data_IF_910624311040
#
_entry.id   IF_910624311040
#
_cell.length_a   1.000
_cell.length_b   1.000
_cell.length_c   1.000
_cell.angle_alpha   90.00
_cell.angle_beta   90.00
_cell.angle_gamma   90.00
#
_symmetry.space_group_name_H-M   'P 1'
#
loop_
_entity.id
_entity.type
_entity.pdbx_description
1 polymer ?
#
# COMPACT_ATOMS: atom_id res chain seq x y z
N UNK A 1 -10.56 12.76 -22.87
CA UNK A 1 -10.38 12.75 -21.06
C UNK A 1 -11.03 12.17 -20.40
N UNK A 2 -10.86 10.90 -19.89
CA UNK A 2 -11.64 9.89 -18.87
C UNK A 2 -11.20 9.61 -17.65
N UNK A 3 -12.13 9.75 -17.19
CA UNK A 3 -11.90 9.54 -15.32
C UNK A 3 -11.62 7.65 -15.18
N UNK A 4 -10.09 7.72 -14.59
CA UNK A 4 -9.85 6.36 -14.44
C UNK A 4 -9.73 6.30 -12.85
N UNK A 5 -10.39 5.02 -12.07
CA UNK A 5 -9.74 4.71 -11.17
C UNK A 5 -9.49 3.58 -10.90
N UNK A 6 -8.18 3.41 -10.41
CA UNK A 6 -7.39 2.53 -9.98
C UNK A 6 -7.04 1.61 -8.96
N UNK A 7 -8.12 0.60 -8.23
CA UNK A 7 -7.61 0.22 -6.92
C UNK A 7 -6.24 -0.73 -6.79
N UNK A 8 -5.32 -0.59 -6.21
CA UNK A 8 -4.99 -1.19 -5.50
C UNK A 8 -5.40 -2.11 -3.85
N UNK A 9 -4.88 -2.96 -3.84
CA UNK A 9 -4.93 -4.30 -2.40
C UNK A 9 -4.06 -3.82 -1.45
N UNK A 10 -4.72 -3.70 -0.63
CA UNK A 10 -4.25 -3.47 1.17
C UNK A 10 -3.62 -4.23 1.57
N UNK A 11 -2.09 -4.13 1.50
CA UNK A 11 -1.42 -5.12 2.52
C UNK A 11 -1.74 -4.67 4.17
N UNK A 12 -1.83 -5.54 4.59
CA UNK A 12 -1.62 -6.17 6.25
C UNK A 12 -0.46 -4.90 6.91
N UNK A 13 -0.89 -3.87 7.76
CA UNK A 13 0.15 -3.47 8.48
C UNK A 13 0.59 -4.52 9.67
N UNK A 14 1.29 -5.46 9.28
CA UNK A 14 1.94 -6.45 10.29
C UNK A 14 3.18 -6.92 10.29
N UNK A 15 3.53 -6.59 9.07
CA UNK A 15 5.77 -6.68 8.80
C UNK A 15 5.77 -5.38 7.65
N UNK A 16 7.00 -5.91 7.41
CA UNK A 16 7.83 -5.07 5.99
C UNK A 16 7.05 -5.37 5.00
N UNK A 17 6.56 -4.77 3.55
CA UNK A 17 6.77 -5.17 2.05
C UNK A 17 7.86 -6.18 1.53
N UNK A 18 7.29 -7.06 0.70
CA UNK A 18 8.39 -8.06 0.78
C UNK A 18 8.23 -7.78 -1.22
N UNK A 19 9.15 -8.32 -2.32
CA UNK A 19 8.93 -8.29 -3.96
C UNK A 19 7.69 -8.93 -3.77
N UNK A 20 6.67 -9.81 -3.08
CA UNK A 20 5.74 -9.99 -3.74
C UNK A 20 4.63 -9.23 -3.72
N UNK A 21 4.82 -7.92 -2.61
CA UNK A 21 3.83 -7.14 -2.28
C UNK A 21 3.88 -5.93 -3.43
N UNK A 22 5.26 -6.22 -3.87
CA UNK A 22 5.31 -4.69 -5.02
C UNK A 22 5.10 -5.28 -6.10
N UNK A 23 5.39 -6.33 -6.52
CA UNK A 23 4.59 -7.12 -8.08
C UNK A 23 3.36 -7.15 -8.11
N UNK A 24 2.54 -7.13 -6.74
CA UNK A 24 1.16 -7.07 -7.20
C UNK A 24 0.47 -5.28 -6.94
N UNK A 25 1.40 -4.59 -6.72
CA UNK A 25 0.89 -3.18 -6.63
C UNK A 25 1.86 -2.32 -7.74
N UNK A 26 2.61 -2.94 -8.02
CA UNK A 26 3.43 -2.02 -9.60
C UNK A 26 2.84 -2.05 -10.88
N UNK A 27 2.18 -3.13 -11.01
CA UNK A 27 1.00 -3.62 -12.55
C UNK A 27 0.08 -2.01 -12.49
N UNK A 28 -0.55 -1.62 -10.96
CA UNK A 28 -1.58 -0.74 -11.01
C UNK A 28 -0.60 0.51 -11.07
N UNK A 29 0.63 1.35 -10.82
CA UNK A 29 1.17 2.44 -11.07
C UNK A 29 1.21 2.23 -12.27
N UNK A 30 2.04 1.12 -12.94
CA UNK A 30 2.29 1.28 -14.30
C UNK A 30 0.89 1.60 -15.47
N UNK A 31 -0.17 1.12 -15.52
CA UNK A 31 -1.25 1.45 -15.10
C UNK A 31 -1.86 3.14 -15.25
N UNK A 32 -1.64 3.53 -14.26
CA UNK A 32 -1.77 5.03 -13.92
C UNK A 32 -1.03 5.79 -14.21
N UNK A 33 0.12 5.79 -14.35
CA UNK A 33 1.35 6.34 -15.37
C UNK A 33 0.86 6.37 -17.15
N UNK A 34 0.44 5.34 -17.63
CA UNK A 34 0.33 5.14 -19.14
C UNK A 34 -1.34 5.88 -19.01
N UNK A 35 -2.25 5.84 -17.92
CA UNK A 35 -3.79 6.97 -18.95
C UNK A 35 -3.11 8.59 -18.13
N UNK A 36 -2.40 8.20 -17.71
CA UNK A 36 -1.89 9.82 -16.94
C UNK A 36 -1.00 10.84 -18.33
N UNK A 37 -0.64 9.56 -18.89
CA UNK A 37 0.53 10.29 -20.10
C UNK A 37 -0.49 10.26 -21.33
N UNK A 38 -1.40 9.96 -21.91
CA UNK A 38 -2.61 10.02 -22.75
C UNK A 38 -3.56 10.91 -22.44
N UNK A 39 -3.62 11.75 -20.87
CA UNK A 39 -4.21 13.00 -20.76
C UNK A 39 -5.93 12.10 -19.90
N UNK A 40 -5.38 11.05 -19.57
CA UNK A 40 -6.61 10.63 -18.80
C UNK A 40 -6.52 11.45 -17.55
N UNK A 41 -7.67 11.78 -16.19
CA UNK A 41 -7.72 11.74 -15.41
C UNK A 41 -7.43 10.43 -14.60
N UNK A 42 -6.97 9.77 -13.98
CA UNK A 42 -6.33 9.38 -13.21
C UNK A 42 -6.26 9.27 -11.59
N UNK A 43 -7.26 8.33 -10.78
CA UNK A 43 -7.09 8.29 -9.65
C UNK A 43 -6.30 6.79 -8.98
N UNK A 44 -5.60 6.89 -8.64
CA UNK A 44 -4.21 5.15 -7.66
C UNK A 44 -4.62 5.37 -6.49
N UNK A 45 -5.82 4.15 -5.82
CA UNK A 45 -6.13 4.24 -4.68
C UNK A 45 -5.91 3.38 -4.02
N UNK A 46 -4.84 3.51 -3.08
CA UNK A 46 -4.83 1.79 -1.98
C UNK A 46 -4.76 2.38 -0.57
N UNK A 47 -4.21 1.36 -0.13
CA UNK A 47 -3.96 1.88 1.39
C UNK A 47 -3.31 0.74 2.38
N UNK A 48 -3.27 0.96 3.93
CA UNK A 48 -2.97 -0.20 4.83
C UNK A 48 -3.71 -0.89 5.35
N UNK A 49 -4.13 -1.81 5.32
CA UNK A 49 -5.25 -2.62 6.73
C UNK A 49 -4.33 -2.85 7.76
N UNK A 50 -4.95 -1.88 8.37
CA UNK A 50 -4.52 -1.78 9.73
C UNK A 50 -5.33 -1.61 10.61
N UNK A 51 -6.39 -3.11 10.30
CA UNK A 51 -7.05 -4.16 11.22
C UNK A 51 -7.43 -5.28 11.10
N UNK A 52 -7.64 -6.35 11.98
CA UNK A 52 -7.78 -7.35 12.16
C UNK A 52 -7.26 -8.09 12.28
N UNK A 53 -7.19 -9.65 12.37
CA UNK A 53 -6.67 -10.64 13.06
C UNK A 53 -4.42 -10.34 13.04
N UNK A 54 -4.46 -10.17 11.66
CA UNK A 54 -2.52 -10.63 11.52
C UNK A 54 -2.18 -9.58 12.40
N UNK A 55 -2.47 -7.96 12.27
CA UNK A 55 -1.89 -6.84 13.10
C UNK A 55 -2.48 -7.46 14.31
N UNK A 56 -3.25 -7.99 15.24
CA UNK A 56 -3.73 -8.10 16.35
C UNK A 56 -2.47 -9.00 17.03
N UNK A 57 -2.53 -10.13 16.03
CA UNK A 57 -1.33 -11.52 16.79
C UNK A 57 -0.03 -10.58 16.23
N UNK A 58 0.50 -9.84 15.88
CA UNK A 58 1.70 -9.58 15.66
C UNK A 58 2.01 -8.48 17.05
N UNK A 59 0.83 -7.51 17.39
CA UNK A 59 1.40 -6.84 18.49
C UNK A 59 1.34 -7.72 19.55
N UNK A 60 0.57 -8.76 19.98
CA UNK A 60 0.77 -9.95 21.06
C UNK A 60 1.86 -10.78 20.52
N UNK A 61 2.51 -11.23 20.07
CA UNK A 61 3.98 -11.24 20.05
C UNK A 61 5.34 -10.22 20.16
N UNK A 62 5.29 -9.32 19.62
CA UNK A 62 6.10 -8.24 20.41
C UNK A 62 5.72 -6.74 21.34
N UNK A 63 4.85 -7.66 22.31
CA UNK A 63 4.05 -6.96 23.35
C UNK A 63 3.64 -5.54 23.27
N UNK A 64 2.81 -5.27 22.12
CA UNK A 64 2.79 -3.61 21.65
C UNK A 64 1.03 -3.62 21.79
N UNK A 65 0.78 -2.42 22.00
CA UNK A 65 -0.41 -2.25 21.36
C UNK A 65 -0.82 -2.32 19.45
N UNK A 66 -2.03 -2.81 19.19
CA UNK A 66 -2.03 -3.25 17.70
C UNK A 66 -2.31 -1.89 16.57
N UNK A 67 -2.25 -0.92 17.58
CA UNK A 67 -2.01 0.74 16.85
C UNK A 67 -0.55 0.97 16.81
N UNK A 68 0.22 0.40 17.33
CA UNK A 68 1.61 0.64 17.24
C UNK A 68 1.94 0.39 16.31
N UNK A 69 1.85 -1.34 15.90
CA UNK A 69 2.15 -2.02 14.86
C UNK A 69 1.59 -1.56 13.70
N UNK A 70 0.52 -0.87 13.12
CA UNK A 70 -0.09 -0.55 12.07
C UNK A 70 0.81 0.85 12.14
N UNK A 71 0.58 1.69 12.86
CA UNK A 71 1.33 2.82 12.76
C UNK A 71 3.04 2.50 12.12
N UNK A 72 3.90 1.70 12.84
CA UNK A 72 5.18 1.52 12.65
C UNK A 72 5.03 1.22 11.22
N UNK A 73 4.20 -0.30 10.35
CA UNK A 73 4.49 -0.98 9.43
C UNK A 73 3.77 0.57 8.39
N UNK A 74 2.45 1.01 8.62
CA UNK A 74 2.25 2.07 7.32
C UNK A 74 3.22 3.00 6.92
N UNK A 75 3.51 3.62 7.95
CA UNK A 75 4.93 5.06 7.86
C UNK A 75 5.65 4.28 6.71
N UNK A 76 6.15 2.51 7.20
CA UNK A 76 7.31 2.19 6.65
C UNK A 76 7.15 1.71 5.00
N UNK A 77 5.38 1.33 4.56
CA UNK A 77 4.84 1.16 3.42
C UNK A 77 4.91 2.72 2.39
N UNK A 78 4.73 3.71 3.12
CA UNK A 78 4.85 4.80 2.73
C UNK A 78 6.30 5.08 2.39
N UNK A 79 6.89 4.66 3.27
CA UNK A 79 8.52 5.30 2.59
C UNK A 79 9.17 4.44 1.67
N UNK A 80 8.54 2.88 1.26
CA UNK A 80 8.70 2.32 0.58
C UNK A 80 8.17 3.18 -0.68
N UNK A 81 7.12 3.42 -0.73
CA UNK A 81 6.42 3.37 -2.39
C UNK A 81 6.93 4.62 -2.86
N UNK A 82 7.60 5.68 -1.42
CA UNK A 82 7.80 6.80 -1.96
C UNK A 82 9.38 6.53 -2.85
N UNK A 83 10.10 5.61 -2.47
CA UNK A 83 11.55 5.23 -2.47
C UNK A 83 11.43 4.65 -4.30
N UNK A 84 10.62 3.62 -4.27
CA UNK A 84 10.08 2.86 -5.51
C UNK A 84 9.54 3.72 -6.98
N UNK A 85 9.07 4.96 -6.18
CA UNK A 85 8.49 5.98 -7.08
C UNK A 85 7.22 5.65 -7.59
N UNK A 86 6.38 5.70 -6.51
CA UNK A 86 4.96 4.49 -7.06
C UNK A 86 3.98 6.39 -6.91
N UNK A 87 3.02 6.46 -7.84
CA UNK A 87 2.26 7.49 -8.24
C UNK A 87 1.05 7.55 -7.27
#
# INVERSE_FOLDING_TARGET
>A
MRNILIGGAWPYANGSLHIGHIAGLLPGDVLARYHRAIGDNVYFVSGSDCHGTPVAIRAKQERKHPREISDLYHQEFVDCFAKLGFS
#
